data_IF_074077970261
#
_entry.id   IF_074077970261
#
_cell.length_a   1.000
_cell.length_b   1.000
_cell.length_c   1.000
_cell.angle_alpha   90.00
_cell.angle_beta   90.00
_cell.angle_gamma   90.00
#
_symmetry.space_group_name_H-M   'P 1'
#
loop_
_entity.id
_entity.type
_entity.pdbx_description
1 polymer ?
#
# COMPACT_ATOMS: atom_id res chain seq x y z
N UNK A 1 29.34 5.20 11.89
CA UNK A 1 28.46 5.29 11.36
C UNK A 1 28.84 4.49 10.10
N UNK A 2 28.01 4.14 9.18
CA UNK A 2 28.35 3.11 8.37
C UNK A 2 28.76 4.55 6.86
N UNK A 3 29.81 4.12 6.39
CA UNK A 3 30.27 4.57 5.10
C UNK A 3 29.14 5.15 4.15
N UNK A 4 29.47 6.23 2.99
CA UNK A 4 28.31 5.60 2.05
C UNK A 4 28.17 4.84 1.00
N UNK A 5 29.35 4.34 1.19
CA UNK A 5 29.35 3.21 0.45
C UNK A 5 28.39 2.14 0.92
N UNK A 6 28.66 1.79 2.38
CA UNK A 6 28.50 0.93 3.19
C UNK A 6 26.79 0.93 3.09
N UNK A 7 26.33 2.16 3.38
CA UNK A 7 24.73 2.52 2.94
C UNK A 7 24.40 2.52 1.79
N UNK A 8 24.77 2.57 0.52
CA UNK A 8 24.72 2.15 -0.41
C UNK A 8 24.54 0.89 -1.16
N UNK A 9 25.65 0.69 -0.52
CA UNK A 9 25.09 -1.16 -0.77
C UNK A 9 24.51 -2.08 -0.23
N UNK A 10 23.84 -1.78 0.67
CA UNK A 10 22.65 -2.40 1.74
C UNK A 10 21.53 -2.21 1.08
N UNK A 11 21.17 -0.60 0.57
CA UNK A 11 20.09 -0.14 -0.53
C UNK A 11 20.57 -0.67 -1.67
N UNK A 12 21.34 -0.81 -2.29
CA UNK A 12 21.55 -2.03 -3.38
C UNK A 12 20.75 -2.91 -3.88
N UNK A 13 21.43 -4.00 -2.65
CA UNK A 13 21.32 -5.31 -2.16
C UNK A 13 19.11 -5.72 -1.69
N UNK A 14 18.92 -4.62 -1.47
CA UNK A 14 17.44 -4.66 -1.27
C UNK A 14 16.25 -4.14 -2.60
N UNK A 15 16.95 -3.28 -3.21
CA UNK A 15 16.55 -3.11 -4.90
C UNK A 15 16.46 -4.18 -5.58
N UNK A 16 18.32 -4.73 -5.53
CA UNK A 16 17.83 -6.17 -6.64
C UNK A 16 17.09 -7.25 -6.50
N UNK A 17 16.10 -7.08 -5.31
CA UNK A 17 15.43 -8.05 -4.96
C UNK A 17 14.44 -7.68 -5.80
N UNK A 18 13.23 -8.40 -6.87
CA UNK A 18 11.92 -7.83 -7.07
C UNK A 18 10.95 -8.15 -6.29
N UNK A 19 10.37 -7.15 -6.09
CA UNK A 19 8.93 -7.62 -5.31
C UNK A 19 7.75 -6.90 -5.42
N UNK A 20 7.67 -6.67 -6.91
CA UNK A 20 5.76 -5.76 -7.27
C UNK A 20 4.93 -6.94 -6.34
N UNK A 21 4.11 -5.64 -6.20
CA UNK A 21 2.75 -6.21 -5.39
C UNK A 21 1.75 -5.86 -6.78
N UNK A 22 0.91 -6.90 -6.87
CA UNK A 22 -0.42 -6.07 -7.80
C UNK A 22 -1.12 -6.81 -7.95
N UNK A 23 -2.28 -6.58 -8.24
CA UNK A 23 -3.57 -7.22 -8.43
C UNK A 23 -4.02 -8.09 -9.66
N UNK A 24 -2.55 -7.88 -10.18
CA UNK A 24 -2.51 -8.81 -11.53
C UNK A 24 -1.46 -9.65 -11.27
N UNK A 25 -2.11 -10.77 -11.14
CA UNK A 25 -0.72 -12.24 -10.71
C UNK A 25 0.23 -11.98 -11.24
N UNK A 26 0.39 -11.98 -12.71
CA UNK A 26 1.46 -12.02 -13.74
C UNK A 26 2.50 -10.79 -13.55
N UNK A 27 2.09 -10.23 -12.81
CA UNK A 27 2.94 -9.02 -12.59
C UNK A 27 3.67 -8.60 -10.94
N UNK A 28 2.90 -9.66 -10.54
CA UNK A 28 3.32 -9.62 -8.80
C UNK A 28 4.73 -10.59 -8.56
N UNK A 29 5.73 -10.61 -7.72
CA UNK A 29 6.86 -11.13 -7.09
C UNK A 29 6.46 -11.40 -6.22
N UNK A 30 7.25 -12.37 -5.55
CA UNK A 30 7.48 -13.16 -4.35
C UNK A 30 8.11 -12.17 -3.43
N UNK A 31 7.70 -11.63 -2.10
CA UNK A 31 8.60 -10.51 -1.67
C UNK A 31 9.75 -11.69 -0.88
N UNK A 32 9.84 -12.83 -0.91
CA UNK A 32 10.90 -13.62 0.64
C UNK A 32 12.41 -13.33 -0.37
N UNK A 33 12.58 -13.21 -1.55
CA UNK A 33 13.78 -12.19 -2.01
C UNK A 33 14.51 -11.55 -0.87
N UNK A 34 13.40 -10.33 -0.78
CA UNK A 34 13.89 -9.18 -0.15
C UNK A 34 14.15 -9.55 1.51
N UNK A 35 12.74 -10.14 2.05
CA UNK A 35 13.20 -10.66 3.26
C UNK A 35 14.22 -11.34 3.96
N UNK A 36 14.45 -12.27 2.73
CA UNK A 36 15.92 -12.90 3.70
C UNK A 36 17.01 -12.51 3.45
N UNK A 37 17.14 -10.97 2.31
CA UNK A 37 18.05 -10.36 2.06
C UNK A 37 18.32 -9.47 3.62
N UNK A 38 17.09 -8.71 4.01
CA UNK A 38 17.28 -8.04 5.23
C UNK A 38 17.16 -9.14 6.57
N UNK A 39 16.80 -10.66 6.61
CA UNK A 39 17.08 -11.26 7.57
C UNK A 39 18.70 -11.56 8.01
N UNK A 40 19.08 -11.64 6.95
CA UNK A 40 20.60 -11.87 6.82
C UNK A 40 22.04 -10.24 7.50
N UNK A 41 21.18 -9.36 6.89
CA UNK A 41 21.59 -7.83 7.34
C UNK A 41 21.29 -7.58 9.01
N UNK A 42 20.12 -8.06 9.27
CA UNK A 42 19.97 -7.75 10.61
C UNK A 42 20.41 -8.53 11.91
N UNK A 43 20.80 -10.50 11.47
CA UNK A 43 20.72 -11.05 12.06
C UNK A 43 22.23 -10.64 12.36
N UNK A 44 23.60 -10.25 11.34
CA UNK A 44 24.69 -9.96 11.17
C UNK A 44 24.80 -8.39 12.42
N UNK A 45 23.76 -7.89 12.39
CA UNK A 45 23.54 -6.50 13.17
C UNK A 45 23.32 -6.71 14.53
N UNK A 46 23.44 -8.37 15.14
CA UNK A 46 23.03 -9.17 16.81
C UNK A 46 21.32 -8.59 17.01
N UNK A 47 20.20 -8.49 15.52
CA UNK A 47 19.01 -8.70 16.14
C UNK A 47 18.26 -10.29 15.95
N UNK A 48 17.34 -10.35 17.18
CA UNK A 48 16.91 -11.83 17.13
C UNK A 48 15.57 -11.48 15.90
N UNK A 49 16.08 -12.57 14.94
CA UNK A 49 14.92 -12.23 13.50
C UNK A 49 13.87 -13.27 13.50
N UNK A 50 12.91 -12.99 13.48
CA UNK A 50 11.84 -14.13 13.03
C UNK A 50 11.01 -13.79 11.54
N UNK A 51 11.00 -14.03 10.62
CA UNK A 51 10.13 -15.11 8.97
C UNK A 51 8.88 -14.93 9.62
N UNK A 52 7.84 -14.20 9.22
CA UNK A 52 6.49 -14.66 9.16
C UNK A 52 5.39 -15.14 8.07
N UNK A 53 5.04 -16.04 7.99
CA UNK A 53 5.04 -16.66 6.34
C UNK A 53 3.02 -16.24 6.52
N UNK A 54 2.82 -15.33 5.37
CA UNK A 54 1.44 -14.88 5.09
C UNK A 54 0.82 -16.48 5.35
N UNK A 55 -0.19 -16.34 5.76
CA UNK A 55 -1.86 -17.60 5.75
C UNK A 55 -2.13 -17.65 4.49
N UNK A 56 -2.22 -18.46 3.91
CA UNK A 56 -2.47 -18.55 2.80
C UNK A 56 -1.31 -18.29 1.21
N UNK A 57 -0.66 -17.65 1.81
CA UNK A 57 0.59 -16.90 0.48
C UNK A 57 1.89 -17.62 1.09
N UNK A 58 2.19 -18.58 0.50
CA UNK A 58 3.28 -19.53 0.64
C UNK A 58 4.82 -18.17 -0.12
N UNK A 59 4.70 -17.84 -0.73
CA UNK A 59 5.40 -16.53 -1.15
C UNK A 59 5.57 -15.44 -0.78
N UNK A 60 5.08 -14.90 0.49
CA UNK A 60 4.95 -13.85 1.02
C UNK A 60 5.22 -13.83 2.49
N UNK A 61 6.07 -13.15 2.76
CA UNK A 61 6.34 -13.00 4.47
C UNK A 61 6.85 -11.61 5.38
N UNK A 62 5.91 -11.30 6.40
CA UNK A 62 6.52 -10.53 7.32
C UNK A 62 7.99 -10.56 7.68
N UNK A 63 8.87 -9.80 7.77
CA UNK A 63 9.79 -9.97 8.91
C UNK A 63 9.42 -9.01 10.43
N UNK A 64 9.75 -9.93 11.47
CA UNK A 64 9.78 -8.73 12.86
C UNK A 64 11.46 -9.31 13.45
N UNK A 65 12.28 -8.28 13.47
CA UNK A 65 13.40 -8.13 14.01
C UNK A 65 13.55 -7.31 15.35
N UNK A 66 14.00 -7.95 16.58
CA UNK A 66 13.96 -7.13 17.66
C UNK A 66 15.49 -7.10 18.05
N UNK A 67 15.79 -6.30 19.07
CA UNK A 67 17.32 -5.63 19.27
C UNK A 67 16.79 -5.30 21.08
N UNK A 68 17.54 -6.26 21.86
CA UNK A 68 17.07 -5.62 23.29
C UNK A 68 15.59 -6.64 23.94
N UNK A 69 15.55 -5.99 25.46
CA UNK A 69 14.90 -6.74 26.00
C UNK A 69 13.31 -5.97 26.48
N UNK A 70 12.29 -6.85 26.88
CA UNK A 70 10.97 -6.17 27.98
C UNK A 70 9.89 -5.92 27.20
N UNK A 71 8.89 -5.03 27.42
CA UNK A 71 7.97 -4.78 26.95
C UNK A 71 7.81 -3.69 26.09
N UNK A 72 7.05 -3.48 25.60
CA UNK A 72 6.92 -1.60 24.66
C UNK A 72 7.65 -2.01 23.49
N UNK A 73 8.41 -0.32 23.59
CA UNK A 73 9.70 -0.40 22.95
C UNK A 73 9.04 0.41 21.66
N UNK A 74 10.24 0.63 20.65
CA UNK A 74 9.77 1.40 19.36
C UNK A 74 9.80 0.26 18.17
N UNK A 75 9.20 0.16 17.13
CA UNK A 75 9.56 -0.31 15.89
C UNK A 75 9.39 0.57 14.94
N UNK A 76 10.06 0.57 13.98
CA UNK A 76 10.76 1.35 12.64
C UNK A 76 10.12 0.20 11.48
N UNK A 77 9.20 0.74 11.01
CA UNK A 77 8.41 -0.21 10.28
C UNK A 77 8.13 0.78 8.67
N UNK A 78 8.26 -0.69 7.40
CA UNK A 78 8.49 -0.82 6.47
C UNK A 78 7.79 -1.71 5.51
N UNK A 79 7.87 -1.02 4.37
CA UNK A 79 6.83 -2.88 3.39
C UNK A 79 8.02 -2.80 2.83
N UNK A 80 7.79 -4.37 2.30
CA UNK A 80 9.35 -5.02 1.34
C UNK A 80 8.89 -4.99 -0.42
N UNK A 81 7.46 -4.42 -0.50
CA UNK A 81 6.93 -4.47 -1.68
C UNK A 81 6.90 -3.06 -2.69
N UNK A 82 6.63 -3.31 -4.15
CA UNK A 82 7.09 -2.07 -4.51
C UNK A 82 5.38 -1.90 -5.52
N UNK A 83 5.15 -1.00 -6.09
CA UNK A 83 4.17 -0.61 -7.17
C UNK A 83 4.60 -1.38 -8.64
N UNK A 84 3.67 -1.81 -9.39
CA UNK A 84 3.76 -2.35 -10.92
C UNK A 84 4.76 -0.88 -11.43
N UNK A 85 5.87 -1.33 -12.59
CA UNK A 85 6.35 0.31 -13.16
C UNK A 85 6.19 -0.23 -14.62
N UNK A 86 5.93 1.01 -15.40
CA UNK A 86 6.05 1.33 -16.55
C UNK A 86 7.41 0.99 -17.46
N UNK A 87 8.04 -0.18 -17.81
CA UNK A 87 9.44 -0.40 -18.79
C UNK A 87 9.85 1.03 -19.76
N UNK A 88 9.03 1.70 -20.15
CA UNK A 88 9.08 2.85 -20.96
C UNK A 88 9.90 3.49 -20.72
N UNK A 89 9.01 4.49 -19.49
CA UNK A 89 9.42 5.32 -18.34
C UNK A 89 10.66 5.15 -17.64
N UNK A 90 11.49 4.19 -17.66
CA UNK A 90 12.75 4.28 -17.02
C UNK A 90 13.46 4.13 -18.22
N UNK A 91 14.66 5.57 -17.28
CA UNK A 91 16.09 5.67 -17.61
C UNK A 91 17.13 4.35 -17.82
N UNK A 92 17.03 3.49 -16.84
CA UNK A 92 18.16 2.49 -16.12
C UNK A 92 16.98 1.65 -15.65
N UNK A 93 17.62 0.09 -15.41
CA UNK A 93 17.02 -0.51 -14.96
C UNK A 93 16.74 -0.30 -13.19
N UNK A 94 14.83 -1.03 -13.09
CA UNK A 94 14.52 -0.58 -12.06
C UNK A 94 15.04 -1.44 -10.67
N UNK A 95 15.63 -2.62 -10.92
CA UNK A 95 16.21 -3.28 -9.77
C UNK A 95 18.12 -3.24 -9.55
N UNK A 96 18.32 -2.48 -10.51
CA UNK A 96 19.70 -1.55 -9.67
C UNK A 96 19.89 -0.10 -9.18
N UNK A 97 19.78 -0.43 -8.54
CA UNK A 97 21.01 1.08 -7.90
C UNK A 97 21.31 1.88 -8.49
N UNK A 98 21.03 3.01 -9.05
CA UNK A 98 22.32 4.10 -9.77
C UNK A 98 22.01 5.56 -8.85
N UNK A 99 23.48 6.03 -8.93
CA UNK A 99 23.59 7.47 -8.15
C UNK A 99 23.93 8.38 -9.87
N UNK A 100 23.08 9.13 -9.45
CA UNK A 100 23.12 10.45 -10.39
C UNK A 100 22.63 11.22 -9.53
N UNK A 101 23.56 12.62 -9.88
CA UNK A 101 23.60 14.07 -9.40
C UNK A 101 23.16 13.99 -7.79
N UNK A 102 24.01 13.34 -6.89
CA UNK A 102 23.93 13.18 -5.46
C UNK A 102 22.21 12.19 -5.18
N UNK A 103 21.41 11.97 -5.92
CA UNK A 103 20.31 10.69 -5.89
C UNK A 103 20.71 9.27 -6.30
N UNK A 104 19.89 8.59 -5.67
CA UNK A 104 19.81 7.45 -5.74
C UNK A 104 18.42 6.96 -6.28
N UNK A 105 18.40 6.12 -7.32
CA UNK A 105 17.05 5.98 -8.27
C UNK A 105 17.36 4.40 -8.27
N UNK A 106 15.82 4.27 -8.30
CA UNK A 106 16.20 2.45 -8.48
C UNK A 106 14.55 2.11 -7.98
N UNK A 107 13.55 1.33 -8.12
CA UNK A 107 12.41 0.66 -7.63
C UNK A 107 11.90 0.73 -6.08
N UNK A 108 11.61 1.20 -5.40
CA UNK A 108 11.82 1.16 -3.97
C UNK A 108 12.92 1.98 -2.85
N UNK A 109 13.76 2.58 -4.04
CA UNK A 109 14.47 3.85 -3.31
C UNK A 109 14.14 5.03 -2.59
N UNK A 110 13.12 5.14 -2.93
CA UNK A 110 12.30 6.07 -2.26
C UNK A 110 10.73 5.82 -1.36
N UNK A 111 10.50 4.92 -1.86
CA UNK A 111 9.13 3.97 -1.53
C UNK A 111 9.58 2.04 -2.09
N UNK A 112 9.26 1.73 -0.02
CA UNK A 112 10.36 2.38 0.85
C UNK A 112 11.23 1.50 1.15
N UNK A 113 12.06 0.29 0.14
CA UNK A 113 13.08 -0.13 0.73
C UNK A 113 14.09 0.16 1.63
N UNK A 114 14.33 1.17 0.73
CA UNK A 114 15.98 2.16 1.11
C UNK A 114 15.97 2.56 3.19
N UNK A 115 14.29 2.79 3.15
CA UNK A 115 13.85 2.54 4.78
C UNK A 115 14.54 1.59 5.57
N UNK A 116 14.49 0.70 5.11
CA UNK A 116 14.85 -0.69 5.81
C UNK A 116 16.19 -0.82 6.32
N UNK A 117 16.83 -0.07 5.67
CA UNK A 117 18.40 -0.13 4.98
C UNK A 117 19.26 0.73 6.07
N UNK A 118 18.70 2.25 5.79
CA UNK A 118 18.76 2.77 7.33
C UNK A 118 18.13 2.90 8.26
N UNK A 119 16.84 2.41 8.41
CA UNK A 119 16.65 1.85 10.08
C UNK A 119 17.54 0.83 11.25
N UNK A 120 18.16 -0.25 10.09
CA UNK A 120 19.47 -1.30 10.15
C UNK A 120 20.57 -0.28 11.04
N UNK A 121 21.14 0.99 9.74
CA UNK A 121 21.68 1.53 9.99
C UNK A 121 21.62 2.44 11.23
N UNK A 122 20.48 2.87 11.34
CA UNK A 122 20.27 3.73 12.82
C UNK A 122 20.31 3.05 14.02
N UNK A 123 19.85 1.58 14.10
CA UNK A 123 20.24 0.70 14.91
C UNK A 123 21.46 0.22 15.56
N UNK A 124 22.53 0.43 14.58
CA UNK A 124 24.02 0.01 14.48
C UNK A 124 24.60 0.68 15.80
N UNK A 125 23.87 2.26 15.95
CA UNK A 125 24.62 3.34 16.65
C UNK A 125 23.97 2.79 18.28
N UNK A 126 22.91 1.96 18.50
CA UNK A 126 22.27 1.61 19.92
C UNK A 126 23.44 0.42 20.31
N UNK A 127 23.58 0.60 21.85
CA UNK A 127 23.91 -0.47 22.60
C UNK A 127 22.63 -1.38 23.53
N UNK A 128 22.64 -2.82 22.81
CA UNK A 128 21.60 -3.13 23.32
C UNK A 128 21.59 -3.16 24.88
N UNK A 129 22.38 -3.79 25.01
CA UNK A 129 22.30 -3.58 26.70
C UNK A 129 21.98 -2.45 27.71
N UNK A 130 22.50 -1.38 26.84
CA UNK A 130 21.21 0.22 27.23
C UNK A 130 20.55 0.80 27.04
N UNK A 131 19.70 -0.52 26.30
CA UNK A 131 17.88 -0.32 25.88
C UNK A 131 17.49 -0.57 27.15
N UNK A 132 16.36 0.13 27.58
CA UNK A 132 15.40 -0.22 28.67
C UNK A 132 14.23 -0.81 27.72
N UNK A 133 14.12 -0.91 26.73
CA UNK A 133 12.95 -1.39 25.93
C UNK A 133 13.04 -1.69 24.23
N UNK A 134 12.65 -2.31 23.78
CA UNK A 134 12.90 -3.16 22.54
C UNK A 134 13.01 -2.06 21.78
N UNK A 135 14.32 -2.22 20.61
CA UNK A 135 13.68 -1.43 19.54
C UNK A 135 13.63 -2.64 18.36
N UNK A 136 12.89 -2.77 17.51
CA UNK A 136 12.23 -3.12 16.56
C UNK A 136 12.09 -2.92 14.96
N UNK A 137 12.91 -4.11 13.97
CA UNK A 137 12.50 -3.15 12.74
C UNK A 137 11.20 -4.52 12.06
N UNK A 138 10.36 -3.92 11.48
CA UNK A 138 9.28 -4.63 10.94
C UNK A 138 9.58 -3.97 9.67
N UNK A 139 9.07 -5.51 8.34
CA UNK A 139 9.07 -5.68 7.22
C UNK A 139 7.83 -6.27 6.85
N UNK A 140 6.89 -5.11 6.15
CA UNK A 140 5.46 -5.84 5.84
C UNK A 140 5.68 -6.29 4.45
N UNK A 141 4.65 -7.29 4.31
CA UNK A 141 3.83 -7.68 2.59
C UNK A 141 3.36 -6.47 1.99
N UNK A 142 3.04 -6.72 0.64
CA UNK A 142 1.94 -6.07 -0.06
C UNK A 142 1.07 -4.97 0.86
N UNK A 143 1.70 -4.25 1.35
CA UNK A 143 1.15 -2.80 1.51
C UNK A 143 0.63 -2.07 0.23
N UNK A 144 1.21 -1.87 -0.67
CA UNK A 144 1.07 -1.55 -1.98
C UNK A 144 -0.85 -1.64 -2.89
N UNK A 145 -0.95 -3.27 -2.22
CA UNK A 145 -2.37 -3.56 -2.51
C UNK A 145 -3.63 -4.13 -1.99
N UNK A 146 -3.16 -5.29 -0.69
CA UNK A 146 -4.30 -5.63 0.13
C UNK A 146 -3.61 -5.31 1.55
N UNK A 147 -2.72 -4.87 1.45
CA UNK A 147 -2.17 -5.00 3.46
C UNK A 147 -2.00 -6.07 3.89
N UNK A 148 -2.26 -7.28 2.90
CA UNK A 148 -2.69 -8.77 4.30
C UNK A 148 -1.36 -8.63 5.22
N UNK A 149 0.07 -8.16 4.65
CA UNK A 149 1.41 -8.51 5.57
C UNK A 149 1.14 -7.65 6.80
N UNK A 150 0.00 -6.65 7.05
CA UNK A 150 -0.18 -5.80 7.70
C UNK A 150 -1.51 -6.14 8.46
N UNK A 151 -2.37 -6.74 7.41
CA UNK A 151 -3.59 -7.45 8.47
C UNK A 151 -3.41 -8.79 9.25
N UNK A 152 -2.46 -9.52 8.48
CA UNK A 152 -1.85 -10.58 9.20
C UNK A 152 -0.97 -10.60 10.84
N UNK A 153 -0.55 -8.88 10.76
CA UNK A 153 0.13 -8.46 12.22
C UNK A 153 -0.87 -8.61 13.28
N UNK A 154 -2.05 -7.78 12.46
CA UNK A 154 -3.58 -7.91 13.88
C UNK A 154 -3.91 -8.71 14.36
N UNK A 155 -4.05 -10.21 13.10
CA UNK A 155 -4.63 -11.27 13.81
C UNK A 155 -3.38 -11.71 15.04
N UNK A 156 -2.47 -11.50 14.26
CA UNK A 156 -1.18 -12.45 15.40
C UNK A 156 -0.72 -11.21 16.98
N UNK A 157 -1.78 -10.42 16.84
CA UNK A 157 -1.44 -8.98 17.77
C UNK A 157 -0.33 -8.78 18.13
N UNK A 158 0.51 -8.35 16.88
CA UNK A 158 2.43 -8.17 16.94
C UNK A 158 2.63 -6.69 15.90
N UNK A 159 3.61 -7.01 16.10
CA UNK A 159 4.54 -6.20 17.20
C UNK A 159 3.90 -5.81 18.02
N UNK A 160 4.20 -5.75 19.65
CA UNK A 160 3.25 -5.16 20.97
C UNK A 160 4.37 -4.00 21.27
N UNK A 161 4.57 -2.71 20.41
CA UNK A 161 5.35 -1.95 20.55
C UNK A 161 4.22 -0.73 21.08
N UNK A 162 4.97 0.44 22.10
CA UNK A 162 4.59 1.68 22.45
C UNK A 162 4.73 2.78 21.26
N UNK A 163 5.66 2.67 20.23
CA UNK A 163 5.53 3.56 19.43
C UNK A 163 6.16 3.19 18.39
N UNK A 164 5.48 3.61 17.31
CA UNK A 164 6.10 3.55 16.02
C UNK A 164 6.22 4.45 15.17
N UNK A 165 7.48 4.10 14.47
CA UNK A 165 7.78 5.11 13.41
C UNK A 165 7.77 4.38 11.78
N UNK A 166 6.77 5.41 10.94
CA UNK A 166 6.38 3.99 9.43
C UNK A 166 7.39 5.45 8.82
N UNK A 167 8.01 4.36 7.52
CA UNK A 167 9.42 5.35 6.81
C UNK A 167 8.61 5.82 5.44
N UNK A 168 7.51 5.93 5.52
CA UNK A 168 7.07 6.41 4.67
C UNK A 168 7.70 7.55 3.86
N UNK A 169 7.34 8.10 2.57
CA UNK A 169 8.18 9.14 2.10
C UNK A 169 7.52 10.36 2.20
N UNK A 170 8.02 10.99 3.07
CA UNK A 170 7.08 12.06 3.45
C UNK A 170 7.96 13.35 3.78
N UNK A 171 9.04 13.77 2.81
CA UNK A 171 9.88 14.80 2.97
C UNK A 171 10.57 14.94 4.16
N UNK A 172 10.65 14.17 5.07
CA UNK A 172 10.80 14.21 5.93
C UNK A 172 10.16 14.81 7.27
N UNK A 173 8.91 15.48 6.65
CA UNK A 173 7.76 15.80 7.95
C UNK A 173 6.94 14.65 8.63
N UNK A 174 6.83 14.98 10.06
CA UNK A 174 6.27 14.10 10.65
C UNK A 174 4.81 14.21 10.33
N UNK A 175 3.99 13.55 9.46
CA UNK A 175 2.40 12.91 9.34
C UNK A 175 2.09 11.92 10.71
N UNK A 176 0.74 12.46 11.19
CA UNK A 176 0.47 11.75 12.74
C UNK A 176 -0.85 11.26 12.13
N UNK A 177 -1.38 11.49 10.57
CA UNK A 177 -2.90 10.80 10.35
C UNK A 177 -2.95 11.21 8.78
N UNK A 178 -3.75 10.31 8.20
CA UNK A 178 -3.81 10.50 6.86
C UNK A 178 -5.04 9.92 6.78
N UNK A 179 -5.87 9.64 5.62
CA UNK A 179 -7.16 9.86 5.29
C UNK A 179 -7.25 8.37 5.47
N UNK A 180 -8.07 7.66 5.61
CA UNK A 180 -8.64 6.46 4.94
C UNK A 180 -8.64 6.12 3.34
N UNK A 181 -8.79 4.71 2.75
CA UNK A 181 -8.90 4.69 1.47
C UNK A 181 -9.97 3.22 1.26
N UNK A 182 -10.87 3.55 0.29
CA UNK A 182 -11.93 2.52 -0.05
C UNK A 182 -12.13 2.67 -1.44
N UNK A 183 -11.58 1.64 -2.01
CA UNK A 183 -11.88 0.93 -3.54
C UNK A 183 -13.14 0.53 -4.09
N UNK A 184 -13.86 0.77 -4.65
CA UNK A 184 -15.02 0.29 -4.76
C UNK A 184 -15.44 -0.31 -6.37
N UNK A 185 -15.90 -1.37 -6.77
CA UNK A 185 -16.61 -1.62 -8.08
C UNK A 185 -17.79 -1.70 -7.62
N UNK A 186 -18.66 -0.72 -8.58
CA UNK A 186 -20.62 -0.85 -8.94
C UNK A 186 -20.55 -1.45 -10.48
N UNK A 187 -21.13 -2.78 -10.01
CA UNK A 187 -21.75 -3.16 -11.65
C UNK A 187 -23.47 -2.88 -11.63
N UNK A 188 -23.64 -2.81 -12.43
CA UNK A 188 -25.33 -2.58 -13.04
C UNK A 188 -25.49 -3.57 -13.72
N UNK A 189 -26.14 -4.35 -13.62
CA UNK A 189 -26.70 -5.67 -14.42
C UNK A 189 -27.91 -5.02 -15.26
N UNK A 190 -28.19 -5.50 -16.51
CA UNK A 190 -29.18 -5.01 -17.30
C UNK A 190 -29.53 -6.66 -17.87
N UNK A 191 -30.62 -5.99 -19.18
CA UNK A 191 -30.43 -7.16 -20.48
C UNK A 191 -30.21 -6.69 -22.07
N UNK A 192 -29.45 -7.17 -22.22
CA UNK A 192 -28.94 -7.28 -23.30
C UNK A 192 -30.11 -7.55 -24.71
N UNK A 193 -30.16 -6.78 -25.96
CA UNK A 193 -31.11 -6.92 -26.42
C UNK A 193 -30.95 -6.39 -28.27
N UNK A 194 -31.66 -5.94 -29.10
CA UNK A 194 -31.38 -5.43 -30.54
C UNK A 194 -31.93 -3.86 -29.87
N UNK A 195 -31.28 -3.10 -30.03
CA UNK A 195 -31.64 -1.63 -30.08
C UNK A 195 -32.81 -0.84 -31.18
N UNK A 196 -32.73 -1.49 -31.92
CA UNK A 196 -33.96 -1.03 -32.58
C UNK A 196 -35.51 -1.97 -31.81
N UNK A 197 -35.32 -2.10 -30.66
CA UNK A 197 -36.58 -2.82 -29.66
C UNK A 197 -36.31 -2.57 -28.53
N UNK A 198 -36.61 -1.57 -27.83
CA UNK A 198 -35.85 -1.18 -26.27
C UNK A 198 -36.88 -2.42 -25.86
N UNK A 199 -37.74 -3.10 -26.13
CA UNK A 199 -38.55 -3.82 -25.32
C UNK A 199 -38.15 -5.19 -25.10
N UNK A 200 -37.41 -5.12 -26.15
CA UNK A 200 -36.08 -6.22 -25.83
C UNK A 200 -34.95 -6.42 -25.08
N UNK A 201 -34.49 -5.49 -24.01
CA UNK A 201 -33.82 -5.63 -23.10
C UNK A 201 -34.09 -4.51 -21.71
N UNK A 202 -32.89 -4.21 -21.33
CA UNK A 202 -32.77 -3.15 -20.22
C UNK A 202 -31.85 -2.80 -20.11
N UNK A 203 -30.78 -0.99 -20.64
CA UNK A 203 -29.89 -0.65 -20.85
C UNK A 203 -29.09 -0.41 -19.21
N UNK A 204 -28.38 -0.96 -19.00
CA UNK A 204 -26.72 -0.97 -17.85
C UNK A 204 -26.61 0.50 -17.81
N UNK A 205 -26.36 1.24 -19.39
CA UNK A 205 -25.76 2.12 -19.33
C UNK A 205 -26.86 3.18 -18.87
N UNK A 206 -28.08 2.84 -19.02
CA UNK A 206 -29.55 3.88 -18.52
C UNK A 206 -29.21 3.93 -17.30
N UNK A 207 -29.44 2.71 -16.40
CA UNK A 207 -29.02 2.37 -15.21
C UNK A 207 -28.14 3.22 -14.48
N UNK A 208 -26.70 2.91 -15.18
CA UNK A 208 -25.63 3.67 -14.60
C UNK A 208 -25.40 5.00 -14.35
N UNK A 209 -26.08 5.59 -15.82
CA UNK A 209 -26.52 7.24 -15.71
C UNK A 209 -26.65 7.68 -13.98
N UNK A 210 -27.87 6.92 -13.44
CA UNK A 210 -28.78 7.16 -12.64
C UNK A 210 -28.00 7.39 -11.02
N UNK A 211 -26.93 5.95 -11.04
CA UNK A 211 -25.76 5.33 -9.95
C UNK A 211 -24.62 6.78 -10.82
N UNK A 212 -24.46 7.67 -11.37
CA UNK A 212 -23.26 8.40 -11.47
C UNK A 212 -23.74 10.05 -10.87
N UNK A 213 -25.45 9.83 -11.14
CA UNK A 213 -26.03 11.29 -10.30
C UNK A 213 -26.42 10.79 -9.17
N UNK A 214 -26.64 9.97 -8.45
CA UNK A 214 -26.55 9.47 -6.93
C UNK A 214 -24.91 9.85 -6.06
N UNK A 215 -23.80 8.77 -6.78
CA UNK A 215 -23.00 9.27 -6.13
C UNK A 215 -22.10 10.71 -6.21
N UNK A 216 -22.67 11.28 -7.08
CA UNK A 216 -22.55 12.90 -7.26
C UNK A 216 -23.00 13.37 -5.72
N UNK A 217 -24.20 13.12 -5.88
CA UNK A 217 -24.99 14.15 -4.71
C UNK A 217 -23.98 13.29 -3.07
N UNK A 218 -24.01 12.55 -3.29
CA UNK A 218 -23.43 11.69 -2.28
C UNK A 218 -21.96 12.08 -1.75
N UNK A 219 -21.49 12.60 -2.73
CA UNK A 219 -20.27 13.53 -2.71
C UNK A 219 -20.32 14.67 -2.15
N UNK A 220 -21.33 15.81 -2.41
CA UNK A 220 -21.66 16.77 -1.88
C UNK A 220 -21.86 16.75 -0.80
N UNK A 221 -22.75 15.72 -0.33
CA UNK A 221 -23.60 15.37 1.17
C UNK A 221 -21.97 15.18 2.18
N UNK A 222 -21.09 14.34 1.58
CA UNK A 222 -20.39 13.76 2.33
C UNK A 222 -19.22 14.73 2.77
N UNK A 223 -18.62 15.52 1.47
CA UNK A 223 -18.21 17.11 2.26
C UNK A 223 -18.68 17.96 2.61
N UNK A 224 -20.35 17.98 2.59
CA UNK A 224 -20.81 18.86 3.34
C UNK A 224 -20.62 18.58 5.13
N UNK A 225 -21.01 17.29 5.31
CA UNK A 225 -21.38 16.85 6.64
C UNK A 225 -19.84 16.80 7.51
N UNK A 226 -19.02 16.51 6.58
CA UNK A 226 -17.30 15.72 7.39
C UNK A 226 -16.38 16.96 7.14
N UNK A 227 -15.98 17.55 7.67
CA UNK A 227 -14.82 18.48 7.56
C UNK A 227 -13.78 17.88 8.59
N UNK A 228 -12.46 18.18 8.29
CA UNK A 228 -11.32 18.52 9.48
C UNK A 228 -10.38 19.49 9.06
N UNK A 229 -9.88 20.51 9.44
CA UNK A 229 -8.99 21.41 9.04
C UNK A 229 -7.31 21.19 9.30
N UNK A 230 -7.60 20.09 9.97
CA UNK A 230 -5.87 19.34 9.70
C UNK A 230 -5.38 18.98 8.37
N UNK A 231 -6.26 18.60 7.31
CA UNK A 231 -5.95 18.29 6.34
C UNK A 231 -5.87 19.49 5.32
N UNK A 232 -4.50 19.09 4.27
CA UNK A 232 -4.64 20.26 2.94
C UNK A 232 -5.59 20.43 2.35
N UNK A 233 -6.56 19.19 2.18
CA UNK A 233 -7.91 19.41 1.62
C UNK A 233 -9.15 18.85 3.43
N UNK A 234 -9.54 19.75 3.64
CA UNK A 234 -9.86 18.92 4.53
C UNK A 234 -11.73 18.27 4.74
N UNK A 235 -11.92 17.70 3.81
CA UNK A 235 -12.95 17.23 3.23
C UNK A 235 -12.84 15.67 2.94
N UNK A 236 -13.85 14.59 2.76
CA UNK A 236 -13.86 13.44 1.97
C UNK A 236 -13.80 13.57 0.90
N UNK A 237 -13.36 12.71 -0.08
CA UNK A 237 -13.13 12.74 -1.19
C UNK A 237 -13.61 11.51 -2.24
N UNK A 238 -14.42 11.62 -3.06
CA UNK A 238 -15.14 10.42 -3.81
C UNK A 238 -14.44 10.89 -5.86
N UNK A 239 -13.79 10.32 -5.88
CA UNK A 239 -13.64 9.97 -7.71
C UNK A 239 -14.24 8.58 -8.23
N UNK A 240 -14.91 9.09 -9.30
CA UNK A 240 -15.04 8.19 -10.15
C UNK A 240 -14.32 8.21 -11.61
N UNK A 241 -13.02 6.83 -11.30
CA UNK A 241 -11.84 6.46 -11.76
C UNK A 241 -12.19 6.10 -12.97
N UNK A 242 -13.03 5.15 -13.31
CA UNK A 242 -13.42 3.89 -14.89
C UNK A 242 -14.56 3.63 -14.77
N UNK A 243 -14.65 3.78 -16.04
CA UNK A 243 -16.62 3.01 -16.25
C UNK A 243 -16.28 2.50 -17.65
N UNK A 244 -16.47 1.35 -17.92
CA UNK A 244 -16.70 0.06 -18.84
C UNK A 244 -17.90 0.09 -18.86
N UNK A 245 -18.45 -0.30 -20.02
CA UNK A 245 -20.00 -1.18 -20.42
C UNK A 245 -20.34 -1.27 -21.86
N UNK A 246 -20.98 -2.34 -21.95
CA UNK A 246 -21.51 -2.13 -23.55
C UNK A 246 -20.41 -2.21 -24.82
N UNK A 247 -21.32 -3.23 -25.52
CA UNK A 247 -19.78 -3.95 -26.94
C UNK A 247 -20.05 -3.36 -28.03
N UNK A 248 -21.69 -2.84 -28.14
CA UNK A 248 -22.06 -2.22 -29.74
C UNK A 248 -23.05 -1.37 -29.48
N UNK A 249 -22.67 -0.43 -30.74
CA UNK A 249 -23.66 0.46 -30.69
C UNK A 249 -25.43 0.16 -31.26
N UNK A 250 -25.27 -1.24 -31.93
CA UNK A 250 -26.51 -1.51 -31.86
C UNK A 250 -27.25 -2.73 -31.01
N UNK A 251 -26.75 -2.46 -29.77
CA UNK A 251 -27.09 -3.45 -28.79
C UNK A 251 -27.73 -2.81 -27.45
N UNK A 252 -28.61 -3.24 -26.69
CA UNK A 252 -28.83 -2.86 -25.58
C UNK A 252 -27.34 -3.06 -24.81
N UNK A 253 -27.26 -2.13 -23.87
CA UNK A 253 -25.73 -2.50 -22.97
C UNK A 253 -26.45 -3.79 -21.82
N UNK A 254 -25.86 -5.00 -22.07
CA UNK A 254 -26.59 -5.70 -20.68
C UNK A 254 -25.57 -5.71 -19.57
N UNK A 255 -24.67 -4.49 -19.09
CA UNK A 255 -23.49 -5.02 -18.18
C UNK A 255 -23.01 -3.57 -18.19
N UNK A 256 -22.79 -2.62 -16.85
CA UNK A 256 -21.68 -1.34 -17.31
C UNK A 256 -21.03 -1.49 -15.42
N UNK A 257 -19.81 -1.04 -15.55
CA UNK A 257 -19.06 -1.23 -13.98
C UNK A 257 -18.44 0.00 -14.23
N UNK A 258 -18.09 0.37 -13.12
CA UNK A 258 -17.80 1.52 -12.66
C UNK A 258 -16.63 1.31 -11.20
N UNK A 259 -15.69 1.93 -11.65
CA UNK A 259 -14.27 1.90 -10.62
C UNK A 259 -14.21 3.34 -9.88
N UNK A 260 -14.27 3.30 -8.53
CA UNK A 260 -13.83 4.48 -7.57
C UNK A 260 -13.25 4.24 -6.61
N UNK A 261 -13.11 5.57 -6.04
CA UNK A 261 -12.02 6.22 -4.81
C UNK A 261 -12.44 6.60 -4.38
N UNK A 262 -12.99 6.23 -3.04
CA UNK A 262 -13.11 6.87 -1.61
C UNK A 262 -12.08 6.89 -0.66
N UNK A 263 -11.59 8.27 -0.35
CA UNK A 263 -10.91 8.98 0.33
C UNK A 263 -11.41 9.57 1.88
N UNK A 264 -11.39 8.65 3.02
CA UNK A 264 -12.44 8.72 4.04
C UNK A 264 -11.44 9.85 5.40
N UNK A 265 -11.86 10.69 5.58
CA UNK A 265 -11.10 11.18 7.11
C UNK A 265 -11.62 10.54 8.14
N UNK A 266 -10.35 10.45 9.28
CA UNK A 266 -10.47 9.98 10.47
C UNK A 266 -11.94 9.97 11.47
N UNK A 267 -12.24 9.04 11.66
CA UNK A 267 -13.42 9.29 12.19
C UNK A 267 -15.01 8.43 11.84
N UNK A 268 -14.50 8.32 10.07
CA UNK A 268 -15.62 7.52 9.01
C UNK A 268 -15.34 5.94 9.40
N UNK A 269 -16.16 5.74 9.43
CA UNK A 269 -16.45 4.15 9.10
C UNK A 269 -16.37 4.03 7.66
N UNK A 270 -15.47 2.63 7.11
CA UNK A 270 -15.63 2.70 6.05
C UNK A 270 -16.90 1.48 5.83
N UNK A 271 -17.66 0.84 6.55
CA UNK A 271 -18.44 -0.13 6.32
C UNK A 271 -19.88 0.86 6.31
N UNK A 272 -19.64 1.78 7.18
CA UNK A 272 -21.08 2.87 7.05
C UNK A 272 -20.84 3.71 5.54
N UNK A 273 -19.59 4.17 4.94
CA UNK A 273 -19.76 4.39 3.33
C UNK A 273 -19.70 2.88 2.89
N UNK A 274 -19.60 2.01 2.74
CA UNK A 274 -19.69 0.94 1.94
C UNK A 274 -21.51 0.79 1.80
N UNK A 275 -22.24 1.17 2.98
CA UNK A 275 -23.56 1.35 3.34
C UNK A 275 -24.17 2.39 2.14
N UNK A 276 -23.55 3.53 2.96
CA UNK A 276 -24.29 4.26 1.76
C UNK A 276 -24.21 4.24 0.25
N UNK A 277 -23.04 3.65 -0.30
CA UNK A 277 -23.31 3.33 -1.76
C UNK A 277 -23.95 2.20 -2.11
N UNK A 278 -24.30 1.67 -1.35
CA UNK A 278 -25.57 0.13 -1.51
C UNK A 278 -26.69 0.71 -1.55
#
# INVERSE_FOLDING_TARGET
MATHAQRKERIARLISQPSVSSAVPELGHSNLPVIHALAEMLQAAGFAVEVLPLPGQPDKANLLARLGQGPGGLVLAGHTDTVPYDQALWQSDPFKLEERDGKLYGLGAADMKAFLALALEAAEHVEADRLRAPLMILATADEETSMDGARALLSWQRPKARHAIIGEPTDLRAVRAHKGIMMERLRVLGRSGHSSDPALGNSALDGMTRVLGALLTLRGELQARYQNPLFALPVPTLNLGRIQGGDSPNRICGECELDMDLRVLPGMALEEMRALIR
#
